data_IF_118006082676
#
_entry.id   IF_118006082676
#
_cell.length_a   1.000
_cell.length_b   1.000
_cell.length_c   1.000
_cell.angle_alpha   90.00
_cell.angle_beta   90.00
_cell.angle_gamma   90.00
#
_symmetry.space_group_name_H-M   'P 1'
#
loop_
_entity.id
_entity.type
_entity.pdbx_description
1 polymer ?
#
# COMPACT_ATOMS: atom_id res chain seq x y z
N UNK A 1 -18.28 13.29 3.17
CA UNK A 1 -17.52 13.75 3.37
C UNK A 1 -15.99 13.55 4.37
N UNK A 2 -15.02 13.28 3.20
CA UNK A 2 -13.74 12.75 4.32
C UNK A 2 -12.94 13.68 4.85
N UNK A 3 -12.79 14.37 5.44
CA UNK A 3 -12.24 15.68 6.30
C UNK A 3 -11.29 14.91 7.08
N UNK A 4 -9.54 15.47 6.96
CA UNK A 4 -8.32 15.21 7.62
C UNK A 4 -7.84 13.52 7.33
N UNK A 5 -8.66 13.01 6.75
CA UNK A 5 -8.46 11.60 6.47
C UNK A 5 -6.95 11.67 6.00
N UNK A 6 -6.02 10.53 6.39
CA UNK A 6 -5.01 10.43 5.78
C UNK A 6 -5.32 8.93 5.10
N UNK A 7 -4.51 8.08 3.96
CA UNK A 7 -4.24 7.17 3.35
C UNK A 7 -5.31 6.80 2.55
N UNK A 8 -5.17 5.49 1.50
CA UNK A 8 -6.39 5.18 0.70
C UNK A 8 -7.02 3.84 1.47
N UNK A 9 -8.46 3.30 1.03
CA UNK A 9 -9.06 2.34 1.17
C UNK A 9 -8.91 1.37 0.85
N UNK A 10 -8.20 1.41 -1.08
CA UNK A 10 -8.12 0.42 -2.06
C UNK A 10 -9.53 -0.70 -2.07
N UNK A 11 -10.78 0.02 -1.82
CA UNK A 11 -11.80 -1.13 -1.99
C UNK A 11 -11.64 -2.63 -0.86
N UNK A 12 -10.58 -2.69 0.24
CA UNK A 12 -10.15 -3.84 0.77
C UNK A 12 -10.84 -3.35 2.28
N UNK A 13 -10.74 -4.69 3.16
CA UNK A 13 -10.87 -4.67 4.68
C UNK A 13 -9.34 -3.62 5.00
N UNK A 14 -9.32 -4.15 6.38
CA UNK A 14 -8.30 -2.97 7.15
C UNK A 14 -7.18 -4.47 7.37
N UNK A 15 -8.01 -5.87 7.45
CA UNK A 15 -7.03 -6.98 7.31
C UNK A 15 -6.23 -7.38 5.83
N UNK A 16 -7.17 -7.31 4.60
CA UNK A 16 -6.24 -7.03 3.95
C UNK A 16 -5.47 -6.04 3.32
N UNK A 17 -5.46 -4.75 3.59
CA UNK A 17 -4.71 -4.06 3.34
C UNK A 17 -3.56 -4.04 4.44
N UNK A 18 -3.43 -5.02 5.76
CA UNK A 18 -2.48 -4.75 6.64
C UNK A 18 -1.24 -5.82 5.47
N UNK A 19 -1.78 -7.16 5.10
CA UNK A 19 -0.96 -8.16 4.09
C UNK A 19 -0.71 -7.83 3.00
N UNK A 20 -1.91 -6.85 2.01
CA UNK A 20 -1.08 -6.74 1.14
C UNK A 20 0.19 -5.86 0.88
N UNK A 21 0.44 -4.93 1.87
CA UNK A 21 1.29 -4.16 2.10
C UNK A 21 2.51 -4.52 2.76
N UNK A 22 2.27 -5.40 3.67
CA UNK A 22 3.41 -6.54 4.11
C UNK A 22 3.80 -7.27 2.91
N UNK A 23 3.22 -7.84 2.06
CA UNK A 23 3.69 -8.43 1.19
C UNK A 23 4.26 -7.67 0.02
N UNK A 24 3.88 -6.37 -0.15
CA UNK A 24 4.62 -5.45 -1.19
C UNK A 24 5.79 -4.56 -0.63
N UNK A 25 5.79 -4.93 0.54
CA UNK A 25 7.36 -4.35 1.28
C UNK A 25 8.30 -5.79 0.73
N UNK A 26 7.87 -6.88 1.47
CA UNK A 26 8.83 -8.25 1.42
C UNK A 26 9.55 -7.74 -0.47
N UNK A 27 8.34 -7.90 -1.50
CA UNK A 27 8.61 -7.93 -2.68
C UNK A 27 9.52 -6.51 -3.24
N UNK A 28 9.77 -5.20 -2.34
CA UNK A 28 10.32 -4.33 -2.81
C UNK A 28 11.90 -4.98 -2.39
N UNK A 29 11.72 -4.72 -0.73
CA UNK A 29 13.34 -5.18 -0.52
C UNK A 29 13.48 -6.66 -0.56
N UNK A 30 13.19 -7.82 -1.70
CA UNK A 30 13.57 -8.82 -2.08
C UNK A 30 14.02 -8.66 -3.85
N UNK A 31 13.19 -7.85 -4.36
CA UNK A 31 13.51 -7.50 -6.01
C UNK A 31 14.39 -6.35 -6.28
N UNK A 32 14.30 -5.30 -5.25
CA UNK A 32 15.11 -3.82 -5.24
C UNK A 32 13.76 -2.93 -6.01
N UNK A 33 12.85 -3.20 -7.00
CA UNK A 33 12.33 -2.49 -7.56
C UNK A 33 11.02 -2.99 -8.14
N UNK A 34 9.92 -2.66 -8.12
CA UNK A 34 8.49 -3.36 -8.11
C UNK A 34 8.13 -2.27 -8.95
N UNK A 35 7.31 -3.14 -9.79
CA UNK A 35 6.05 -2.16 -10.55
C UNK A 35 4.91 -2.57 -10.30
N UNK A 36 3.99 -1.27 -9.63
CA UNK A 36 2.47 -1.44 -8.85
C UNK A 36 1.86 -0.21 -9.38
N UNK A 37 0.96 0.01 -9.08
CA UNK A 37 -0.52 1.41 -9.56
C UNK A 37 0.26 2.42 -8.74
N UNK A 38 0.04 3.74 -9.31
CA UNK A 38 0.59 4.86 -8.57
C UNK A 38 -0.05 5.32 -6.77
N UNK A 39 -1.03 4.86 -7.25
CA UNK A 39 -1.50 5.12 -5.09
C UNK A 39 -0.94 3.67 -4.33
N UNK A 40 -0.75 2.83 -4.71
CA UNK A 40 0.03 1.79 -3.92
C UNK A 40 1.44 2.11 -3.54
N UNK A 41 1.98 2.81 -4.56
CA UNK A 41 3.68 3.15 -4.56
C UNK A 41 3.83 4.29 -3.30
N UNK A 42 2.82 5.17 -3.82
CA UNK A 42 2.66 6.57 -2.95
C UNK A 42 2.42 6.00 -1.42
N UNK A 43 1.38 5.05 -1.11
CA UNK A 43 1.19 4.98 0.47
C UNK A 43 1.84 3.66 1.20
N UNK A 44 2.79 3.18 0.25
CA UNK A 44 4.08 2.10 0.39
C UNK A 44 5.51 3.09 1.24
N UNK A 45 5.53 3.93 0.79
CA UNK A 45 6.72 4.78 1.37
C UNK A 45 6.31 5.61 2.65
N UNK A 46 7.75 5.19 3.27
CA UNK A 46 7.64 5.75 4.90
C UNK A 46 7.21 7.23 5.04
#
# INVERSE_FOLDING_TARGET
>A
MRHGFKGRRFARSVSHRKSMFANLAVSLIEHEQIVTTLPKAKDLRP
#
